data_IF_185710473348
#
_entry.id   IF_185710473348
#
_cell.length_a   1.000
_cell.length_b   1.000
_cell.length_c   1.000
_cell.angle_alpha   90.00
_cell.angle_beta   90.00
_cell.angle_gamma   90.00
#
_symmetry.space_group_name_H-M   'P 1'
#
loop_
_entity.id
_entity.type
_entity.pdbx_description
1 polymer ?
#
# COMPACT_ATOMS: atom_id res chain seq x y z
N UNK A 1 17.70 26.44 -0.30
CA UNK A 1 17.48 25.83 0.70
C UNK A 1 18.29 25.19 1.35
N UNK A 2 19.52 25.21 1.91
CA UNK A 2 20.55 24.58 2.42
C UNK A 2 21.21 24.80 3.78
N UNK A 3 20.22 25.70 4.34
CA UNK A 3 20.29 26.44 5.88
C UNK A 3 19.90 25.68 6.64
N UNK A 4 19.27 24.47 6.96
CA UNK A 4 18.76 24.05 8.05
C UNK A 4 18.81 22.17 8.41
N UNK A 5 19.68 21.37 7.24
CA UNK A 5 20.40 20.40 8.17
C UNK A 5 18.94 19.25 7.70
N UNK A 6 17.74 19.59 7.07
CA UNK A 6 16.75 18.76 6.40
C UNK A 6 17.06 17.79 5.30
N UNK A 7 17.50 16.13 5.43
CA UNK A 7 17.49 15.89 4.44
C UNK A 7 16.44 15.82 3.97
N UNK A 8 16.23 16.54 2.42
CA UNK A 8 14.85 16.16 1.59
C UNK A 8 14.31 14.88 1.36
N UNK A 9 13.15 14.88 1.86
CA UNK A 9 12.30 13.48 1.81
C UNK A 9 11.50 13.91 0.29
N UNK A 10 11.83 12.83 -0.41
CA UNK A 10 11.77 12.45 -1.46
C UNK A 10 10.08 12.78 -2.03
N UNK A 11 9.57 13.86 -2.75
CA UNK A 11 8.05 13.95 -3.18
C UNK A 11 7.65 13.16 -3.95
N UNK A 12 6.65 12.10 -3.32
CA UNK A 12 6.17 11.49 -4.36
C UNK A 12 4.38 11.84 -4.66
N UNK A 13 3.77 11.01 -5.66
CA UNK A 13 2.66 11.64 -5.94
C UNK A 13 1.77 10.77 -5.14
N UNK A 14 0.92 11.24 -4.35
CA UNK A 14 0.03 10.68 -3.55
C UNK A 14 -1.41 10.61 -3.88
N UNK A 15 -1.67 9.48 -4.36
CA UNK A 15 -2.91 9.11 -4.73
C UNK A 15 -3.75 8.30 -3.81
N UNK A 16 -5.36 8.71 -4.31
CA UNK A 16 -5.78 8.10 -2.94
C UNK A 16 -6.86 7.07 -3.40
N UNK A 17 -6.91 6.06 -3.35
CA UNK A 17 -8.02 4.79 -3.71
C UNK A 17 -8.67 3.76 -2.76
N UNK A 18 -9.74 3.18 -2.87
CA UNK A 18 -10.24 2.18 -1.92
C UNK A 18 -10.17 0.39 -2.26
N UNK A 19 -9.20 0.26 -1.21
CA UNK A 19 -9.25 -1.59 -1.43
C UNK A 19 -10.57 -1.87 -1.60
N UNK A 20 -11.04 -2.48 -2.67
CA UNK A 20 -12.42 -3.01 -2.94
C UNK A 20 -12.05 -4.70 -3.19
N UNK A 21 -10.94 -5.13 -3.53
CA UNK A 21 -11.02 -6.72 -3.53
C UNK A 21 -9.56 -7.47 -3.19
N UNK A 22 -9.43 -8.91 -2.81
CA UNK A 22 -8.35 -9.64 -2.85
C UNK A 22 -8.67 -10.88 -3.64
N UNK A 23 -7.37 -11.01 -4.71
CA UNK A 23 -7.95 -12.10 -5.49
C UNK A 23 -9.35 -12.60 -6.33
N UNK A 24 -9.52 -11.25 -6.74
CA UNK A 24 -10.99 -10.98 -7.81
C UNK A 24 -11.74 -11.65 -7.16
N UNK A 25 -11.67 -11.35 -5.83
CA UNK A 25 -12.59 -11.57 -4.43
C UNK A 25 -13.28 -9.95 -3.79
N UNK A 26 -14.52 -10.40 -3.82
CA UNK A 26 -14.83 -8.31 -3.03
C UNK A 26 -14.69 -8.87 -1.34
N UNK A 27 -14.65 -7.52 -0.97
CA UNK A 27 -14.61 -8.16 0.73
C UNK A 27 -15.96 -8.03 0.89
N UNK A 28 -16.09 -8.94 1.96
CA UNK A 28 -17.77 -9.31 2.75
C UNK A 28 -18.20 -8.17 3.16
N UNK A 29 -19.73 -7.76 2.88
CA UNK A 29 -20.06 -6.27 3.47
C UNK A 29 -19.92 -6.80 5.17
N UNK A 30 -19.91 -7.58 5.77
CA UNK A 30 -19.80 -7.47 7.22
C UNK A 30 -18.40 -7.26 7.11
N UNK A 31 -17.30 -7.55 6.49
CA UNK A 31 -15.96 -7.10 6.72
C UNK A 31 -16.02 -5.92 6.12
N UNK A 32 -16.35 -5.49 5.34
CA UNK A 32 -16.20 -3.73 5.49
C UNK A 32 -17.05 -3.40 6.60
N UNK A 33 -17.87 -3.38 7.06
CA UNK A 33 -18.28 -3.04 7.93
C UNK A 33 -18.06 -2.78 9.18
N UNK A 34 -17.13 -3.85 9.70
CA UNK A 34 -15.84 -3.86 10.69
C UNK A 34 -14.65 -3.39 10.20
N UNK A 35 -14.12 -3.33 9.52
CA UNK A 35 -12.74 -2.67 9.08
C UNK A 35 -12.49 -1.34 8.57
N UNK A 36 -12.06 -0.52 9.32
CA UNK A 36 -11.98 0.83 8.92
C UNK A 36 -11.29 1.33 7.73
N UNK A 37 -9.96 0.59 7.30
CA UNK A 37 -9.14 0.27 6.18
C UNK A 37 -10.28 0.28 4.90
N UNK A 38 -11.29 -0.10 4.71
CA UNK A 38 -11.72 -0.63 3.47
C UNK A 38 -13.07 0.25 3.70
N UNK A 39 -13.11 1.31 4.50
CA UNK A 39 -14.54 2.06 4.51
C UNK A 39 -13.64 3.76 3.82
N UNK A 40 -12.62 3.62 3.91
CA UNK A 40 -11.83 4.49 3.48
C UNK A 40 -11.03 4.49 2.36
N UNK A 41 -10.27 5.84 1.71
CA UNK A 41 -9.74 5.70 0.96
C UNK A 41 -8.22 5.50 1.23
N UNK A 42 -7.39 4.50 0.88
CA UNK A 42 -6.26 4.42 1.08
C UNK A 42 -4.71 5.61 0.84
N UNK A 43 -3.76 5.45 1.06
CA UNK A 43 -2.65 6.40 0.30
C UNK A 43 -2.03 5.80 -0.35
N UNK A 44 -1.97 5.60 -1.68
CA UNK A 44 -1.39 4.78 -2.43
C UNK A 44 0.07 5.94 -3.28
N UNK A 45 1.31 5.62 -2.75
CA UNK A 45 2.36 6.08 -3.34
C UNK A 45 2.92 5.45 -4.15
N UNK A 46 2.93 6.02 -5.75
CA UNK A 46 3.99 5.77 -6.62
C UNK A 46 5.56 5.99 -6.33
N UNK A 47 6.16 4.87 -6.53
CA UNK A 47 7.29 5.11 -6.64
C UNK A 47 8.32 3.75 -6.79
N UNK A 48 9.46 3.52 -7.48
CA UNK A 48 10.65 2.43 -8.32
C UNK A 48 10.73 1.56 -6.65
N UNK A 49 11.02 2.81 -5.37
CA UNK A 49 11.73 2.14 -4.34
C UNK A 49 11.05 2.19 -3.19
N UNK A 50 10.79 1.40 -2.25
CA UNK A 50 10.62 2.40 -0.49
C UNK A 50 10.86 3.01 -0.08
N UNK A 51 10.10 4.68 0.86
CA UNK A 51 10.85 5.20 1.31
C UNK A 51 11.81 4.76 2.14
N UNK A 52 12.80 5.59 2.95
CA UNK A 52 13.64 4.80 3.99
C UNK A 52 13.69 4.69 4.85
N UNK A 53 12.13 4.76 5.63
CA UNK A 53 11.85 4.40 6.66
C UNK A 53 10.94 3.63 6.90
N UNK A 54 10.39 2.55 5.32
CA UNK A 54 9.99 1.38 5.42
C UNK A 54 10.82 0.15 5.59
N UNK A 55 10.56 -0.65 6.01
CA UNK A 55 11.44 -1.68 6.44
C UNK A 55 10.61 -3.01 5.90
N UNK A 56 11.28 -3.68 5.12
CA UNK A 56 10.06 -5.28 4.50
C UNK A 56 10.47 -5.76 5.48
N UNK A 57 8.78 -6.89 5.94
CA UNK A 57 8.66 -7.81 6.79
C UNK A 57 8.81 -8.94 5.91
N UNK A 58 8.24 -8.87 4.85
CA UNK A 58 7.71 -10.23 3.83
C UNK A 58 8.48 -9.57 2.51
N UNK A 59 8.58 -10.77 1.55
CA UNK A 59 8.77 -10.46 0.22
C UNK A 59 9.91 -9.87 -0.35
N UNK A 60 9.82 -9.74 -1.95
CA UNK A 60 10.89 -9.23 -2.44
C UNK A 60 11.07 -7.55 -2.46
N UNK A 61 12.56 -6.84 -2.55
CA UNK A 61 12.49 -5.42 -2.02
C UNK A 61 12.37 -4.59 -2.96
N UNK A 62 12.43 -5.19 -4.63
CA UNK A 62 12.69 -4.79 -5.37
C UNK A 62 11.34 -4.67 -6.51
N UNK A 63 11.11 -3.13 -6.95
CA UNK A 63 9.62 -3.59 -8.15
C UNK A 63 10.22 -3.66 -9.44
N UNK A 64 9.79 -4.81 -9.85
CA UNK A 64 10.26 -4.80 -11.22
C UNK A 64 9.12 -5.11 -12.30
N UNK A 65 8.19 -4.95 -12.57
CA UNK A 65 7.24 -5.03 -12.91
C UNK A 65 5.97 -4.09 -12.69
N UNK A 66 5.19 -3.58 -14.02
CA UNK A 66 4.03 -2.60 -13.33
C UNK A 66 3.13 -3.54 -12.81
N UNK A 67 2.19 -2.63 -11.80
CA UNK A 67 1.08 -3.35 -11.40
C UNK A 67 1.70 -4.31 -9.91
N UNK A 68 2.87 -4.02 -9.47
CA UNK A 68 2.84 -4.38 -8.04
C UNK A 68 3.01 -3.39 -7.21
N UNK A 69 2.35 -4.15 -6.11
CA UNK A 69 2.61 -2.80 -4.75
C UNK A 69 2.69 -3.72 -3.47
N UNK A 70 3.69 -2.71 -2.63
CA UNK A 70 3.66 -3.01 -1.11
C UNK A 70 2.87 -2.67 -0.18
N UNK A 71 2.25 -3.66 0.57
CA UNK A 71 1.48 -3.30 1.82
C UNK A 71 1.83 -3.15 2.92
N UNK A 72 1.23 -2.31 3.59
CA UNK A 72 1.57 -2.22 5.32
C UNK A 72 1.24 -3.75 6.16
N UNK A 73 2.20 -4.07 6.93
CA UNK A 73 1.94 -5.59 7.27
C UNK A 73 0.74 -5.46 8.81
N UNK A 74 0.57 -4.58 9.39
CA UNK A 74 -0.91 -4.02 9.79
C UNK A 74 -1.73 -4.59 9.08
N UNK A 75 -1.79 -3.93 8.30
CA UNK A 75 -3.32 -3.84 7.05
C UNK A 75 -2.85 -5.40 6.48
N UNK A 76 -1.92 -5.63 6.18
CA UNK A 76 -1.92 -6.75 5.84
C UNK A 76 -2.45 -8.13 6.50
N UNK A 77 -2.48 -8.10 8.11
CA UNK A 77 -2.67 -8.78 8.81
C UNK A 77 -3.88 -8.36 8.89
N UNK A 78 -4.93 -7.82 9.40
CA UNK A 78 -6.36 -7.36 9.54
C UNK A 78 -6.99 -7.90 8.17
N UNK A 79 -6.54 -7.49 7.13
CA UNK A 79 -7.27 -8.12 5.76
C UNK A 79 -6.56 -9.48 5.29
N UNK A 80 -5.93 -10.26 5.82
CA UNK A 80 -5.42 -11.60 5.67
C UNK A 80 -4.08 -11.51 4.26
N UNK A 81 -4.16 -10.34 3.83
CA UNK A 81 -3.16 -10.03 2.75
C UNK A 81 -1.86 -10.88 3.04
N UNK A 82 -1.21 -11.30 1.47
CA UNK A 82 -0.07 -11.83 2.13
C UNK A 82 0.61 -11.60 0.44
N UNK A 83 2.17 -11.57 0.49
CA UNK A 83 2.98 -11.89 -0.50
C UNK A 83 2.55 -12.76 -1.90
N UNK A 84 1.90 -12.51 -2.99
CA UNK A 84 1.26 -13.24 -4.39
C UNK A 84 0.06 -12.83 -4.50
N UNK A 85 -0.66 -12.45 -3.56
CA UNK A 85 -2.14 -11.71 -3.60
C UNK A 85 -2.24 -10.54 -4.33
N UNK A 86 -3.74 -10.75 -4.98
CA UNK A 86 -4.10 -9.85 -6.07
C UNK A 86 -4.92 -9.12 -5.41
N UNK A 87 -4.36 -7.42 -5.50
CA UNK A 87 -5.27 -7.00 -4.79
C UNK A 87 -5.82 -5.40 -5.83
N UNK A 88 -7.15 -5.37 -5.87
CA UNK A 88 -7.82 -4.17 -6.72
C UNK A 88 -8.65 -3.35 -6.13
N UNK A 89 -7.96 -2.22 -6.63
CA UNK A 89 -8.24 -0.57 -5.87
C UNK A 89 -9.15 -0.15 -6.57
N UNK A 90 -10.36 0.99 -6.14
CA UNK A 90 -10.95 1.67 -6.56
C UNK A 90 -10.30 3.01 -6.87
N UNK A 91 -9.88 3.84 -7.98
CA UNK A 91 -9.17 5.48 -8.03
C UNK A 91 -10.69 5.85 -8.50
N UNK A 92 -10.44 7.53 -8.55
CA UNK A 92 -11.08 8.15 -9.72
C UNK A 92 -11.04 7.89 -10.89
N UNK A 93 -9.74 7.78 -11.44
CA UNK A 93 -9.39 7.15 -12.84
C UNK A 93 -9.78 5.88 -13.27
N UNK A 94 -10.36 4.88 -12.15
CA UNK A 94 -10.86 3.85 -12.27
C UNK A 94 -10.34 2.90 -11.81
N UNK A 95 -10.22 1.64 -11.92
CA UNK A 95 -9.64 0.05 -10.90
C UNK A 95 -8.35 0.15 -11.82
N UNK A 96 -7.74 0.12 -10.20
CA UNK A 96 -6.15 -0.46 -10.52
C UNK A 96 -6.15 -1.84 -9.61
N UNK A 97 -5.70 -2.96 -10.51
CA UNK A 97 -5.03 -3.74 -10.00
C UNK A 97 -3.74 -4.13 -10.09
N UNK A 98 -2.98 -4.80 -8.79
CA UNK A 98 -2.02 -5.03 -8.29
C UNK A 98 -1.77 -6.17 -7.52
N UNK A 99 0.01 -6.86 -8.04
CA UNK A 99 0.15 -8.34 -7.23
C UNK A 99 1.08 -7.58 -5.94
N UNK A 100 0.86 -7.84 -4.59
CA UNK A 100 1.50 -7.82 -3.95
C UNK A 100 3.03 -8.58 -3.76
N UNK A 101 3.81 -7.73 -3.82
CA UNK A 101 5.60 -8.01 -3.68
C UNK A 101 6.13 -8.53 -2.53
N UNK A 102 5.47 -7.45 -1.73
CA UNK A 102 6.18 -7.53 0.22
C UNK A 102 5.66 -6.29 0.99
N UNK A 103 5.57 -6.97 2.42
CA UNK A 103 4.63 -6.44 3.38
C UNK A 103 6.11 -5.63 4.01
N UNK A 104 5.50 -4.87 4.47
CA UNK A 104 6.21 -3.66 4.97
C UNK A 104 5.61 -2.82 6.55
N UNK A 105 7.17 -2.35 7.26
CA UNK A 105 6.31 -2.17 8.45
C UNK A 105 6.84 -0.50 8.31
N UNK A 106 5.90 0.57 8.79
CA UNK A 106 6.13 1.91 9.19
C UNK A 106 6.14 2.28 10.11
N UNK A 107 7.27 2.93 10.01
CA UNK A 107 7.67 4.08 11.34
C UNK A 107 7.30 5.03 11.48
N UNK A 108 5.74 5.27 12.43
CA UNK A 108 4.98 6.80 12.02
C UNK A 108 6.85 7.40 13.45
N UNK A 109 7.46 8.57 12.79
CA UNK A 109 7.96 9.31 13.86
C UNK A 109 6.92 10.16 14.42
N UNK A 110 6.94 10.06 16.33
CA UNK A 110 5.80 10.52 17.04
C UNK A 110 5.89 12.05 17.59
#
# INVERSE_FOLDING_TARGET
LEKNGWQSTPLYPNIRGRLVAKNDQPFAADLIQHNNSLRRELNLTQSETLPKDNIITQGQPLFNQVNQVSVEAKLAEELGIQVGDKLTFNLPEGALTARVINLRSVEWES
#
